data_IF_554425655106
#
_entry.id   IF_554425655106
#
_cell.length_a   1.000
_cell.length_b   1.000
_cell.length_c   1.000
_cell.angle_alpha   90.00
_cell.angle_beta   90.00
_cell.angle_gamma   90.00
#
_symmetry.space_group_name_H-M   'P 1'
#
loop_
_entity.id
_entity.type
_entity.pdbx_description
1 polymer ?
#
# COMPACT_ATOMS: atom_id res chain seq x y z
N UNK A 1 -9.28 2.10 11.05
CA UNK A 1 -9.43 1.13 10.57
C UNK A 1 -10.13 0.43 11.12
N UNK A 2 -11.76 0.06 10.33
CA UNK A 2 -12.66 -1.05 10.87
C UNK A 2 -12.14 -2.15 10.26
N UNK A 3 -12.25 -3.12 10.57
CA UNK A 3 -11.80 -4.79 10.01
C UNK A 3 -13.45 -5.26 10.08
N UNK A 4 -14.03 -5.07 8.87
CA UNK A 4 -14.92 -5.75 8.76
C UNK A 4 -14.81 -7.62 8.26
N UNK A 5 -15.08 -8.07 9.14
CA UNK A 5 -15.26 -9.60 8.34
C UNK A 5 -16.47 -10.05 7.65
N UNK A 6 -16.63 -10.54 5.98
CA UNK A 6 -17.44 -10.68 5.60
C UNK A 6 -17.20 -12.12 5.01
N UNK A 7 -18.24 -12.80 4.95
CA UNK A 7 -18.36 -13.98 4.09
C UNK A 7 -18.62 -13.68 2.39
N UNK A 8 -19.08 -13.03 2.46
CA UNK A 8 -19.25 -12.77 0.80
C UNK A 8 -18.73 -12.26 -0.36
N UNK A 9 -17.48 -11.40 0.38
CA UNK A 9 -16.32 -10.58 -0.33
C UNK A 9 -15.21 -10.22 0.44
N UNK A 10 -14.09 -10.53 -0.12
CA UNK A 10 -13.73 -10.23 -1.30
C UNK A 10 -13.67 -11.99 -2.30
N UNK A 11 -14.08 -12.22 -3.86
CA UNK A 11 -14.16 -13.00 -4.36
C UNK A 11 -12.54 -14.08 -4.15
N UNK A 12 -12.83 -15.14 -4.20
CA UNK A 12 -11.68 -16.62 -4.34
C UNK A 12 -9.89 -16.11 -4.38
N UNK A 13 -9.82 -15.14 -5.25
CA UNK A 13 -8.75 -14.72 -5.82
C UNK A 13 -8.32 -13.52 -4.63
N UNK A 14 -8.73 -12.79 -3.75
CA UNK A 14 -8.30 -12.68 -2.97
C UNK A 14 -8.30 -12.08 -1.77
N UNK A 15 -7.09 -12.24 -0.28
CA UNK A 15 -7.15 -12.68 0.70
C UNK A 15 -8.07 -10.89 1.44
N UNK A 16 -7.84 -10.36 1.01
CA UNK A 16 -8.04 -8.82 2.05
C UNK A 16 -8.56 -7.79 0.36
N UNK A 17 -9.64 -7.05 0.87
CA UNK A 17 -9.68 -5.67 0.18
C UNK A 17 -10.05 -4.51 1.08
N UNK A 18 -9.35 -3.51 0.85
CA UNK A 18 -9.40 -2.56 1.50
C UNK A 18 -9.84 -1.19 0.82
N UNK A 19 -11.22 -0.90 0.90
CA UNK A 19 -11.35 0.52 0.21
C UNK A 19 -12.17 0.85 1.63
N UNK A 20 -11.25 2.45 1.71
CA UNK A 20 -11.80 3.73 2.19
C UNK A 20 -11.20 2.85 3.72
N UNK A 21 -12.24 3.23 4.74
CA UNK A 21 -11.82 2.88 6.16
C UNK A 21 -12.24 1.55 6.47
N UNK A 22 -12.80 0.80 5.45
CA UNK A 22 -12.87 -0.41 5.62
C UNK A 22 -11.84 -1.60 5.17
N UNK A 23 -11.32 -2.43 5.68
CA UNK A 23 -10.83 -3.71 5.43
C UNK A 23 -11.70 -4.84 5.74
N UNK A 24 -12.00 -5.28 4.12
CA UNK A 24 -12.78 -6.55 3.99
C UNK A 24 -11.76 -7.86 3.66
N UNK A 25 -11.73 -8.90 5.41
CA UNK A 25 -10.95 -9.87 5.21
C UNK A 25 -11.96 -10.80 5.22
N UNK A 26 -11.62 -11.61 4.35
CA UNK A 26 -12.74 -13.34 4.66
C UNK A 26 -12.47 -14.08 5.42
N UNK A 27 -13.32 -14.42 5.93
CA UNK A 27 -13.92 -15.23 6.99
C UNK A 27 -13.20 -16.47 6.60
N UNK A 28 -11.67 -16.71 8.09
CA UNK A 28 -11.06 -17.98 7.96
C UNK A 28 -10.08 -17.83 7.62
N UNK A 29 -9.17 -16.27 7.17
CA UNK A 29 -8.01 -16.31 6.90
C UNK A 29 -7.45 -15.14 8.59
N UNK A 30 -6.10 -15.97 9.02
CA UNK A 30 -5.75 -15.38 10.15
C UNK A 30 -5.00 -14.09 9.35
N UNK A 31 -5.61 -12.85 9.97
CA UNK A 31 -4.82 -11.39 9.92
C UNK A 31 -3.22 -11.92 10.96
N UNK A 32 -1.88 -12.11 10.21
CA UNK A 32 -0.99 -11.64 10.94
C UNK A 32 -0.80 -10.51 11.75
N UNK A 33 -0.62 -9.72 12.64
CA UNK A 33 0.20 -8.56 13.14
C UNK A 33 1.31 -7.70 12.27
N UNK A 34 1.54 -8.28 11.53
CA UNK A 34 2.60 -7.78 10.45
C UNK A 34 1.76 -6.93 9.54
N UNK A 35 0.40 -7.75 9.06
CA UNK A 35 -0.61 -7.29 8.05
C UNK A 35 -1.32 -6.37 8.78
N UNK A 36 -1.57 -6.38 10.05
CA UNK A 36 -2.55 -5.30 10.57
C UNK A 36 -1.79 -3.99 10.73
N UNK A 37 -0.38 -4.28 11.06
CA UNK A 37 0.55 -2.93 10.86
C UNK A 37 0.65 -2.51 10.08
N UNK A 38 1.04 -3.20 8.70
CA UNK A 38 1.01 -2.78 7.52
C UNK A 38 -0.03 -1.72 7.08
N UNK A 39 -1.40 -2.30 7.18
CA UNK A 39 -2.24 -1.31 7.06
C UNK A 39 -2.69 -0.50 8.32
N UNK A 40 -2.58 -0.66 8.95
CA UNK A 40 -2.53 0.27 10.20
C UNK A 40 -1.43 1.81 9.60
N UNK A 41 -0.08 1.47 8.78
CA UNK A 41 0.81 2.33 8.70
C UNK A 41 -0.17 3.41 7.57
N UNK A 42 -0.39 2.14 6.33
CA UNK A 42 -1.60 2.95 5.32
C UNK A 42 -2.71 3.57 5.83
N UNK A 43 -3.71 3.63 6.86
CA UNK A 43 -3.91 4.31 7.44
C UNK A 43 -3.70 5.73 8.07
N UNK A 44 -2.81 5.54 8.61
CA UNK A 44 -2.02 6.80 8.91
C UNK A 44 -1.45 8.04 7.92
N UNK A 45 -1.26 7.55 6.59
CA UNK A 45 -1.01 8.18 5.80
C UNK A 45 -2.08 8.51 4.77
N UNK A 46 -3.26 7.93 4.88
CA UNK A 46 -4.06 8.78 4.68
C UNK A 46 -4.58 9.43 5.23
N UNK A 47 -4.96 9.72 6.52
CA UNK A 47 -5.17 10.79 7.55
C UNK A 47 -4.17 11.81 7.16
N UNK A 48 -3.42 11.61 7.28
CA UNK A 48 -2.29 13.04 7.14
C UNK A 48 -2.51 13.81 5.98
N UNK A 49 -2.75 13.08 4.57
CA UNK A 49 -3.25 13.41 3.33
C UNK A 49 -4.67 13.67 3.12
N UNK A 50 -5.66 13.63 4.44
CA UNK A 50 -6.80 13.88 4.07
C UNK A 50 -7.77 13.03 3.70
N UNK A 51 -7.42 11.96 3.04
CA UNK A 51 -7.51 10.83 1.83
C UNK A 51 -7.23 11.47 0.74
N UNK A 52 -8.06 12.38 0.31
CA UNK A 52 -7.90 12.75 -1.25
C UNK A 52 -6.83 12.56 -1.39
N UNK A 53 -5.81 13.56 -1.14
CA UNK A 53 -4.28 13.71 -1.44
C UNK A 53 -3.76 12.10 -1.52
N UNK A 54 -3.99 11.37 -0.74
CA UNK A 54 -3.08 10.15 -0.30
C UNK A 54 -3.29 9.67 -1.65
N UNK A 55 -4.86 9.45 -2.68
CA UNK A 55 -5.57 8.94 -3.50
C UNK A 55 -4.83 9.35 -4.54
N UNK A 56 -4.63 10.74 -4.71
CA UNK A 56 -4.11 11.60 -6.09
C UNK A 56 -2.47 11.22 -5.66
N UNK A 57 -1.59 11.10 -4.76
CA UNK A 57 0.06 11.53 -4.85
C UNK A 57 -0.06 9.49 -4.88
N UNK A 58 -0.44 8.76 -4.42
CA UNK A 58 -0.27 7.23 -4.82
C UNK A 58 -0.34 7.08 -6.33
N UNK A 59 -1.51 7.56 -6.81
CA UNK A 59 -1.84 7.27 -8.24
C UNK A 59 -0.82 7.98 -9.08
N UNK A 60 -0.49 8.98 -8.88
CA UNK A 60 0.51 9.63 -9.66
C UNK A 60 1.86 9.27 -9.31
N UNK A 61 2.17 9.16 -8.52
CA UNK A 61 3.72 8.27 -8.54
C UNK A 61 3.69 6.38 -9.12
N UNK A 62 2.34 6.06 -8.81
CA UNK A 62 2.51 4.70 -9.27
C UNK A 62 2.20 4.89 -10.61
N UNK A 63 1.86 5.86 -11.54
CA UNK A 63 1.69 6.51 -13.17
C UNK A 63 3.73 6.93 -13.62
N UNK A 64 3.57 7.67 -12.29
CA UNK A 64 5.37 8.03 -12.92
C UNK A 64 6.31 6.51 -12.68
N UNK A 65 6.19 5.47 -11.88
CA UNK A 65 6.67 4.75 -11.76
C UNK A 65 6.74 3.40 -12.93
N UNK A 66 5.24 3.33 -13.07
CA UNK A 66 5.00 2.56 -14.75
C UNK A 66 5.72 2.96 -15.70
N UNK A 67 5.96 4.53 -16.00
CA UNK A 67 6.31 5.19 -17.00
C UNK A 67 7.92 4.42 -16.66
N UNK A 68 8.46 5.23 -15.98
CA UNK A 68 9.83 5.08 -15.43
C UNK A 68 10.14 3.33 -15.80
N UNK A 69 9.27 2.02 -15.47
CA UNK A 69 9.72 0.95 -15.61
C UNK A 69 9.55 0.74 -17.21
N UNK A 70 8.27 1.39 -18.06
CA UNK A 70 8.08 1.11 -19.60
C UNK A 70 9.20 1.45 -20.70
N UNK A 71 9.96 2.68 -20.15
CA UNK A 71 11.22 3.90 -20.32
C UNK A 71 12.14 2.50 -20.58
N UNK A 72 12.86 2.04 -19.23
CA UNK A 72 14.08 1.26 -18.67
C UNK A 72 13.63 -0.03 -19.51
N UNK A 73 12.16 -0.27 -19.94
CA UNK A 73 12.43 -2.05 -20.76
C UNK A 73 11.89 -1.32 -22.41
N UNK A 74 11.96 0.03 -22.86
CA UNK A 74 11.70 -0.23 -23.86
C UNK A 74 10.49 -0.47 -24.65
N UNK A 75 9.52 -0.08 -23.99
CA UNK A 75 7.90 -0.70 -24.18
C UNK A 75 6.87 0.60 -24.16
N UNK A 76 6.14 0.35 -24.82
CA UNK A 76 4.90 1.40 -24.89
C UNK A 76 4.04 0.77 -23.88
N UNK A 77 3.76 -0.39 -23.63
CA UNK A 77 2.77 -0.95 -22.82
C UNK A 77 3.67 -1.74 -21.61
N UNK A 78 3.18 -1.77 -20.43
CA UNK A 78 3.59 -2.23 -18.75
C UNK A 78 3.36 -3.93 -19.22
N UNK A 79 4.72 -4.51 -18.74
CA UNK A 79 3.90 -6.23 -18.18
C UNK A 79 3.74 -6.45 -16.63
N UNK A 80 2.94 -7.37 -16.80
CA UNK A 80 2.69 -7.86 -15.15
C UNK A 80 3.47 -7.45 -14.36
N UNK A 81 4.53 -8.05 -15.23
CA UNK A 81 6.55 -8.20 -14.25
C UNK A 81 6.74 -6.42 -14.00
N UNK A 82 6.62 -5.23 -14.64
CA UNK A 82 6.93 -4.20 -14.04
C UNK A 82 5.45 -3.13 -13.62
N UNK A 83 4.07 -3.30 -13.44
CA UNK A 83 3.33 -3.32 -12.84
C UNK A 83 3.55 -3.85 -11.40
N UNK A 84 4.16 -5.02 -11.22
CA UNK A 84 4.41 -5.44 -9.62
C UNK A 84 5.43 -4.71 -9.13
N UNK A 85 5.98 -4.48 -9.71
CA UNK A 85 7.66 -3.43 -9.79
C UNK A 85 7.37 -2.01 -9.42
N UNK A 86 6.45 -1.57 -10.30
CA UNK A 86 5.77 -0.03 -9.76
C UNK A 86 5.56 -0.13 -8.79
N UNK A 87 4.56 -0.68 -8.66
CA UNK A 87 3.48 -1.23 -6.85
C UNK A 87 4.60 -1.04 -5.97
N UNK A 88 5.49 -2.00 -5.95
CA UNK A 88 6.02 -2.25 -4.84
C UNK A 88 7.02 -1.40 -4.63
N UNK A 89 7.25 -0.11 -5.67
CA UNK A 89 8.38 0.50 -5.37
C UNK A 89 7.68 2.19 -4.87
N UNK A 90 5.98 2.21 -5.18
CA UNK A 90 5.31 3.50 -4.13
C UNK A 90 6.02 3.68 -2.89
N UNK A 91 6.62 4.84 -2.80
CA UNK A 91 6.73 5.49 -1.66
C UNK A 91 5.61 5.23 0.02
N UNK A 92 4.41 5.08 -0.49
CA UNK A 92 3.84 4.69 0.80
C UNK A 92 4.17 3.19 1.22
N UNK A 93 3.97 2.20 0.21
CA UNK A 93 4.25 1.01 -0.06
C UNK A 93 5.33 0.53 0.64
N UNK A 94 6.44 1.18 0.23
CA UNK A 94 7.56 1.16 0.71
C UNK A 94 8.20 0.85 2.20
N UNK A 95 7.36 2.34 2.64
CA UNK A 95 7.03 3.20 3.80
C UNK A 95 6.43 1.30 4.77
N UNK A 96 5.19 1.35 4.38
CA UNK A 96 4.76 0.14 4.75
C UNK A 96 5.18 -1.36 5.18
N UNK A 97 5.84 -1.83 3.61
CA UNK A 97 6.28 -2.82 3.56
C UNK A 97 8.13 -3.15 4.43
N UNK A 98 8.87 -1.81 4.70
CA UNK A 98 9.92 -1.95 5.46
C UNK A 98 9.28 -1.84 7.38
N UNK A 99 8.32 -1.68 7.65
CA UNK A 99 8.20 -1.66 8.66
C UNK A 99 7.26 -2.33 9.51
N UNK A 100 6.24 -3.33 8.46
CA UNK A 100 5.66 -4.42 8.70
C UNK A 100 5.98 -4.77 9.56
N UNK A 101 7.28 -5.56 9.80
CA UNK A 101 7.64 -6.43 11.24
C UNK A 101 8.05 -5.11 12.52
N UNK A 102 8.34 -4.22 12.22
CA UNK A 102 8.67 -3.13 13.45
C UNK A 102 7.30 -3.46 14.46
N UNK A 103 7.03 -4.13 15.51
CA UNK A 103 6.15 -3.87 16.43
C UNK A 103 5.95 -2.50 17.22
N UNK A 104 7.52 -1.31 17.26
CA UNK A 104 7.22 0.02 17.67
C UNK A 104 7.21 0.85 16.73
N UNK A 105 7.07 0.53 15.53
CA UNK A 105 6.97 1.66 14.27
C UNK A 105 5.66 2.63 14.35
N UNK A 106 4.45 2.11 14.68
CA UNK A 106 3.35 3.05 14.96
C UNK A 106 3.76 3.78 15.92
N UNK A 107 4.73 3.52 16.81
CA UNK A 107 4.42 4.60 18.01
C UNK A 107 5.36 5.69 17.67
N UNK A 108 6.79 5.25 17.29
CA UNK A 108 7.79 6.15 16.49
C UNK A 108 7.76 6.71 15.35
N UNK A 109 6.86 6.65 14.46
CA UNK A 109 6.76 7.15 13.25
C UNK A 109 6.52 8.84 13.17
N UNK A 110 7.18 9.09 12.51
CA UNK A 110 6.72 10.44 12.49
C UNK A 110 5.51 10.80 11.32
N UNK A 111 5.00 12.14 11.41
CA UNK A 111 3.77 12.83 10.41
C UNK A 111 4.96 12.60 8.89
N UNK A 112 4.95 12.19 7.59
CA UNK A 112 4.71 12.48 6.25
C UNK A 112 6.06 11.23 6.25
N UNK A 113 6.24 10.26 6.82
CA UNK A 113 7.65 9.47 6.50
C UNK A 113 7.74 8.60 5.70
N UNK A 114 6.65 8.47 4.95
CA UNK A 114 6.51 7.79 3.58
C UNK A 114 7.49 8.94 2.51
N UNK A 115 8.01 10.16 2.65
CA UNK A 115 8.66 11.00 1.92
C UNK A 115 9.95 10.36 1.73
N UNK A 116 10.77 9.67 2.75
CA UNK A 116 12.26 9.22 2.85
C UNK A 116 12.03 7.82 2.11
N UNK A 117 11.40 7.48 1.67
CA UNK A 117 11.12 6.10 0.72
C UNK A 117 10.62 6.63 -0.68
N UNK A 118 10.61 7.95 -0.72
CA UNK A 118 10.42 8.43 -2.11
C UNK A 118 11.51 7.86 -3.33
N UNK A 119 12.73 8.59 -3.08
CA UNK A 119 14.07 7.94 -3.68
C UNK A 119 14.25 6.26 -3.21
N UNK A 120 14.97 5.81 -3.80
CA UNK A 120 15.47 4.51 -3.69
C UNK A 120 17.28 4.86 -3.25
N UNK A 121 17.19 4.62 -1.36
CA UNK A 121 18.73 4.36 -1.31
C UNK A 121 18.92 2.84 -1.46
#
# INVERSE_FOLDING_TARGET
>A
MIILRTKWFPKKKYIAFAFFYFIFVRHGTKLTENVIRHETIHWRQEVELLFIFNYLLYSLEYLIRIIAECRKGGRLWPTRKMVDAAYRNISFEREAYRNEYNKNYLKTRRPYSWIKYIRKK
#
